data_IF_823966125646
#
_entry.id   IF_823966125646
#
_cell.length_a   1.000
_cell.length_b   1.000
_cell.length_c   1.000
_cell.angle_alpha   90.00
_cell.angle_beta   90.00
_cell.angle_gamma   90.00
#
_symmetry.space_group_name_H-M   'P 1'
#
loop_
_entity.id
_entity.type
_entity.pdbx_description
1 polymer ?
#
# COMPACT_ATOMS: atom_id res chain seq x y z
N UNK A 1 -0.97 9.76 -1.21
CA UNK A 1 -1.25 10.62 0.30
C UNK A 1 -2.17 10.96 1.10
N UNK A 2 -1.63 11.38 1.71
CA UNK A 2 -3.62 12.10 2.70
C UNK A 2 -3.11 13.15 3.58
N UNK A 3 -3.99 14.07 3.78
CA UNK A 3 -4.56 15.42 4.20
C UNK A 3 -5.56 15.73 5.04
N UNK A 4 -5.89 16.70 5.95
CA UNK A 4 -7.43 16.82 6.06
C UNK A 4 -8.48 17.32 4.98
N UNK A 5 -9.23 15.81 5.24
CA UNK A 5 -11.02 15.76 4.24
C UNK A 5 -10.19 15.78 2.62
N UNK A 6 -9.12 14.84 2.32
CA UNK A 6 -7.94 14.76 0.97
C UNK A 6 -7.28 13.50 0.83
N UNK A 7 -7.33 13.05 -0.01
CA UNK A 7 -6.70 11.56 -0.78
C UNK A 7 -6.26 11.73 -1.96
N UNK A 8 -5.05 11.46 -2.42
CA UNK A 8 -4.28 12.18 -3.36
C UNK A 8 -3.58 10.44 -4.04
N UNK A 9 -4.46 9.45 -5.11
CA UNK A 9 -3.61 8.03 -5.40
C UNK A 9 -2.61 9.22 -6.48
N UNK A 10 -1.15 8.76 -6.69
CA UNK A 10 -0.75 8.87 -7.69
C UNK A 10 0.51 8.24 -7.81
N UNK A 11 0.88 8.06 -9.29
CA UNK A 11 1.91 7.38 -9.62
C UNK A 11 1.67 7.04 -10.96
N UNK A 12 2.10 5.76 -11.49
CA UNK A 12 2.07 4.80 -12.94
C UNK A 12 1.33 3.56 -12.45
N UNK A 13 0.11 3.40 -13.38
CA UNK A 13 -0.17 1.93 -12.97
C UNK A 13 -0.29 1.82 -14.92
N UNK A 14 0.41 0.41 -15.56
CA UNK A 14 0.05 0.13 -16.58
C UNK A 14 -1.12 -1.63 -16.23
N UNK A 15 -2.07 -1.45 -16.82
CA UNK A 15 -3.08 -2.81 -16.52
C UNK A 15 -3.92 -2.72 -17.69
N UNK A 16 -4.67 -3.85 -17.93
CA UNK A 16 -5.92 -4.24 -18.58
C UNK A 16 -7.13 -4.05 -17.84
N UNK A 17 -6.93 -3.90 -16.29
CA UNK A 17 -8.05 -4.31 -15.48
C UNK A 17 -9.05 -3.20 -15.68
N UNK A 18 -10.08 -3.08 -15.46
CA UNK A 18 -11.40 -1.44 -15.28
C UNK A 18 -11.41 -1.65 -13.50
N UNK A 19 -10.78 -0.65 -12.67
CA UNK A 19 -10.88 -0.21 -11.48
C UNK A 19 -11.52 0.75 -11.49
N UNK A 20 -12.45 0.44 -10.30
CA UNK A 20 -13.14 1.75 -9.33
C UNK A 20 -12.13 2.12 -8.37
N UNK A 21 -11.58 2.76 -8.61
CA UNK A 21 -10.39 3.46 -7.44
C UNK A 21 -10.93 4.07 -6.48
N UNK A 22 -12.15 4.87 -6.77
CA UNK A 22 -12.37 5.97 -5.63
C UNK A 22 -13.23 4.77 -4.99
N UNK A 23 -13.94 4.16 -5.50
CA UNK A 23 -15.02 3.01 -4.65
C UNK A 23 -13.68 1.67 -3.55
N UNK A 24 -12.58 1.62 -4.40
CA UNK A 24 -11.38 1.22 -3.48
C UNK A 24 -11.05 1.64 -2.48
N UNK A 25 -10.77 2.66 -2.61
CA UNK A 25 -9.87 3.80 -1.66
C UNK A 25 -10.92 4.21 -0.56
N UNK A 26 -12.21 4.39 -0.28
CA UNK A 26 -13.47 4.76 0.54
C UNK A 26 -13.47 3.49 1.58
N UNK A 27 -14.12 2.46 0.39
CA UNK A 27 -13.61 1.00 1.50
C UNK A 27 -12.91 0.19 1.87
N UNK A 28 -11.40 1.02 1.52
CA UNK A 28 -10.35 0.87 2.42
C UNK A 28 -10.23 1.32 3.82
N UNK A 29 -10.44 3.05 3.48
CA UNK A 29 -10.56 4.12 4.55
C UNK A 29 -12.02 3.54 5.38
N UNK A 30 -13.17 3.86 4.79
CA UNK A 30 -13.89 2.40 5.75
C UNK A 30 -13.53 1.35 6.78
N UNK A 31 -13.05 0.23 6.22
CA UNK A 31 -12.60 -0.90 6.74
C UNK A 31 -11.65 -0.56 8.11
N UNK A 32 -10.53 0.49 8.00
CA UNK A 32 -9.81 0.95 8.46
C UNK A 32 -10.61 1.61 10.00
N UNK A 33 -11.72 2.03 9.56
CA UNK A 33 -12.96 2.86 10.69
C UNK A 33 -12.89 4.15 10.74
N UNK A 34 -12.62 5.21 9.48
CA UNK A 34 -13.22 6.55 9.38
C UNK A 34 -14.01 6.61 8.87
N UNK A 35 -15.02 7.14 9.57
CA UNK A 35 -16.88 6.39 9.07
C UNK A 35 -17.40 7.55 9.50
N UNK A 36 -16.98 8.53 10.13
CA UNK A 36 -17.22 9.75 11.23
C UNK A 36 -16.54 10.76 11.20
N UNK A 37 -16.14 12.39 10.85
CA UNK A 37 -15.48 13.30 10.85
C UNK A 37 -14.84 13.83 12.63
N UNK A 38 -15.84 13.15 13.17
CA UNK A 38 -15.44 13.31 14.66
C UNK A 38 -14.09 12.49 15.34
N UNK A 39 -13.73 11.69 14.22
CA UNK A 39 -12.70 10.46 14.44
C UNK A 39 -11.49 11.39 13.48
N UNK A 40 -11.86 12.79 13.09
CA UNK A 40 -10.81 13.99 12.28
C UNK A 40 -10.16 13.23 10.85
N UNK A 41 -11.48 11.94 10.79
CA UNK A 41 -11.26 12.00 8.94
C UNK A 41 -12.71 10.96 8.43
N UNK A 42 -13.01 11.46 7.69
CA UNK A 42 -14.26 10.51 7.23
C UNK A 42 -14.57 9.87 5.35
N UNK A 43 -14.82 8.49 5.28
CA UNK A 43 -14.78 8.11 4.03
C UNK A 43 -15.69 8.37 2.85
N UNK A 44 -16.55 9.04 3.68
CA UNK A 44 -17.98 9.81 3.12
C UNK A 44 -17.90 10.88 2.32
N UNK A 45 -17.02 11.94 2.96
CA UNK A 45 -16.85 12.99 2.79
C UNK A 45 -15.55 13.52 2.14
N UNK A 46 -14.72 12.58 2.40
CA UNK A 46 -13.23 13.07 2.13
C UNK A 46 -13.15 12.86 0.19
N UNK A 47 -12.54 14.60 -0.44
CA UNK A 47 -12.44 14.49 -1.55
C UNK A 47 -11.12 13.24 -2.01
N UNK A 48 -11.07 12.28 -3.01
CA UNK A 48 -10.20 11.60 -3.64
C UNK A 48 -10.09 12.39 -5.26
N UNK A 49 -8.26 12.55 -4.94
CA UNK A 49 -8.04 12.60 -6.44
C UNK A 49 -6.89 11.49 -7.01
N UNK A 50 -7.29 11.36 -8.30
CA UNK A 50 -6.32 10.45 -8.93
C UNK A 50 -5.69 11.15 -10.16
N UNK A 51 -4.32 11.28 -9.97
CA UNK A 51 -3.40 11.52 -10.52
C UNK A 51 -2.23 10.70 -10.97
N UNK A 52 -3.20 9.37 -12.15
CA UNK A 52 -2.02 8.45 -12.30
C UNK A 52 -1.94 8.01 -13.86
N UNK A 53 -0.48 8.33 -14.45
CA UNK A 53 -0.01 7.99 -15.47
C UNK A 53 -0.02 6.43 -15.94
N UNK A 54 0.66 6.24 -16.78
CA UNK A 54 0.73 4.64 -17.72
C UNK A 54 2.66 4.72 -17.14
N UNK A 55 3.05 3.98 -17.39
CA UNK A 55 4.86 3.44 -16.75
C UNK A 55 5.37 3.91 -18.13
N UNK A 56 6.49 4.61 -17.55
CA UNK A 56 7.22 4.85 -19.30
C UNK A 56 7.46 3.71 -19.79
N UNK A 57 7.73 4.07 -20.96
CA UNK A 57 8.31 3.39 -22.65
C UNK A 57 9.79 2.74 -22.27
N UNK A 58 10.45 3.43 -21.35
CA UNK A 58 11.75 3.93 -21.18
C UNK A 58 11.91 2.58 -20.49
N UNK A 59 11.05 2.80 -19.09
CA UNK A 59 11.07 1.60 -18.30
C UNK A 59 10.49 0.51 -18.79
N UNK A 60 9.42 0.40 -19.14
CA UNK A 60 9.24 -0.64 -19.66
C UNK A 60 10.27 -1.57 -20.23
N UNK A 61 10.87 -1.03 -21.51
CA UNK A 61 11.97 -1.97 -22.79
C UNK A 61 12.93 -1.77 -21.33
N UNK A 62 12.95 -1.29 -20.51
CA UNK A 62 14.74 -1.80 -19.68
C UNK A 62 14.30 -2.66 -18.74
N UNK A 63 12.79 -2.98 -18.29
CA UNK A 63 12.50 -3.90 -17.59
C UNK A 63 11.84 -5.65 -18.20
N UNK A 64 11.11 -5.52 -18.72
CA UNK A 64 10.36 -6.91 -19.38
C UNK A 64 9.93 -6.53 -20.75
N UNK A 65 9.86 -5.26 -21.97
CA UNK A 65 9.11 -5.43 -22.96
C UNK A 65 10.49 -6.15 -24.15
N UNK A 66 9.75 -6.92 -24.54
CA UNK A 66 11.00 -7.85 -25.33
C UNK A 66 11.92 -8.77 -25.02
N UNK A 67 11.65 -8.82 -23.40
CA UNK A 67 12.70 -9.82 -22.38
C UNK A 67 11.46 -11.22 -22.50
N UNK A 68 12.39 -12.39 -22.39
CA UNK A 68 11.92 -13.78 -21.81
C UNK A 68 11.71 -13.48 -20.53
N UNK A 69 11.44 -14.28 -19.44
CA UNK A 69 10.43 -14.21 -18.64
C UNK A 69 11.91 -14.36 -17.37
N UNK A 70 12.78 -15.30 -17.74
CA UNK A 70 14.14 -15.04 -17.05
C UNK A 70 15.25 -14.54 -17.05
N UNK A 71 14.68 -13.02 -18.03
CA UNK A 71 15.65 -11.95 -18.59
C UNK A 71 15.28 -10.78 -18.03
N UNK A 72 14.08 -10.97 -17.00
CA UNK A 72 13.15 -9.40 -16.38
C UNK A 72 14.21 -8.81 -16.13
N UNK A 73 14.71 -7.51 -16.41
CA UNK A 73 15.54 -6.30 -15.52
C UNK A 73 14.77 -6.11 -14.10
N UNK A 74 15.88 -5.37 -13.30
CA UNK A 74 15.53 -5.16 -12.12
C UNK A 74 14.43 -3.62 -12.59
N UNK A 75 13.79 -3.34 -11.78
CA UNK A 75 12.63 -2.23 -12.07
C UNK A 75 13.47 -0.63 -11.74
N UNK A 76 14.71 -0.89 -11.00
CA UNK A 76 15.11 0.35 -10.20
C UNK A 76 16.47 -0.41 -9.53
N UNK A 77 17.21 0.71 -9.31
CA UNK A 77 18.26 0.10 -8.74
C UNK A 77 18.07 0.29 -7.41
N UNK A 78 18.96 -0.33 -6.23
CA UNK A 78 18.62 -0.63 -4.84
C UNK A 78 19.51 -1.60 -4.10
N UNK A 79 19.48 -1.32 -2.85
CA UNK A 79 20.25 -2.52 -1.98
C UNK A 79 19.13 -3.13 -0.84
N UNK A 80 19.01 -3.84 -0.86
CA UNK A 80 17.80 -5.08 -0.51
C UNK A 80 18.90 -6.19 0.72
N UNK A 81 18.25 -5.79 2.05
CA UNK A 81 18.52 -6.21 2.89
C UNK A 81 17.57 -7.46 4.27
N UNK A 82 17.97 -8.86 3.97
CA UNK A 82 17.43 -9.70 4.65
C UNK A 82 17.87 -10.10 5.87
N UNK A 83 16.81 -9.96 7.53
CA UNK A 83 17.31 -10.39 8.45
C UNK A 83 16.56 -11.46 9.01
N UNK A 84 16.81 -12.37 9.94
CA UNK A 84 16.03 -13.57 10.86
C UNK A 84 17.11 -13.59 11.76
N UNK A 85 15.97 -14.11 13.04
CA UNK A 85 16.80 -14.16 14.24
C UNK A 85 15.86 -15.23 15.14
N UNK A 86 16.22 -16.35 16.06
CA UNK A 86 15.38 -17.60 16.38
C UNK A 86 14.73 -17.03 17.56
N UNK A 87 14.71 -15.72 18.13
CA UNK A 87 14.19 -14.99 19.33
C UNK A 87 13.12 -15.33 19.44
N UNK A 88 12.07 -15.20 18.26
CA UNK A 88 11.03 -15.82 18.12
C UNK A 88 10.58 -16.75 17.15
N UNK A 89 9.62 -17.99 17.40
CA UNK A 89 9.18 -18.67 16.31
C UNK A 89 8.83 -18.38 14.43
N UNK A 90 8.67 -16.73 14.54
CA UNK A 90 8.12 -16.41 13.21
C UNK A 90 9.64 -15.50 12.34
N UNK A 91 11.14 -16.24 13.20
CA UNK A 91 12.09 -15.78 13.06
C UNK A 91 12.51 -14.16 12.83
N UNK A 92 11.45 -13.46 13.70
CA UNK A 92 11.51 -11.97 13.53
C UNK A 92 12.49 -11.87 14.76
N UNK A 93 12.63 -10.24 15.18
CA UNK A 93 13.05 -9.87 16.82
C UNK A 93 12.23 -9.50 17.45
N UNK A 94 11.99 -9.88 19.21
CA UNK A 94 11.00 -9.84 19.93
C UNK A 94 10.34 -8.80 19.65
N UNK A 95 11.41 -7.61 19.99
CA UNK A 95 10.65 -6.08 19.94
C UNK A 95 9.59 -5.85 19.23
N UNK A 96 9.82 -5.95 17.42
CA UNK A 96 9.07 -5.98 16.42
C UNK A 96 8.17 -6.74 16.80
N UNK A 97 7.86 -8.33 17.11
CA UNK A 97 6.98 -9.12 17.05
C UNK A 97 6.30 -8.47 18.34
N UNK A 98 6.27 -8.15 19.55
CA UNK A 98 5.60 -7.45 20.86
C UNK A 98 4.51 -6.14 20.22
N UNK A 99 5.70 -5.24 19.64
CA UNK A 99 4.96 -3.98 18.99
C UNK A 99 4.17 -4.14 18.34
N UNK A 100 3.96 -5.23 17.32
CA UNK A 100 3.31 -5.36 16.32
C UNK A 100 2.03 -6.31 16.47
N UNK A 101 2.22 -7.54 17.29
CA UNK A 101 0.90 -7.86 18.10
C UNK A 101 0.04 -7.11 19.02
N UNK A 102 0.72 -6.58 19.58
CA UNK A 102 -0.21 -4.85 20.76
C UNK A 102 -0.63 -4.01 19.50
N UNK A 103 -0.07 -3.20 17.99
CA UNK A 103 -1.15 -2.74 17.86
C UNK A 103 -2.37 -3.58 17.22
N UNK A 104 -1.86 -5.23 16.75
CA UNK A 104 -2.79 -5.35 16.09
C UNK A 104 -4.25 -5.73 17.62
N UNK A 105 -3.45 -5.94 18.54
CA UNK A 105 -5.13 -6.47 19.33
C UNK A 105 -5.44 -4.79 19.72
N UNK A 106 -5.26 -4.07 19.82
CA UNK A 106 -5.77 -2.45 19.83
C UNK A 106 -6.61 -2.39 18.78
N UNK A 107 -6.13 -3.23 17.36
CA UNK A 107 -7.37 -2.55 16.27
C UNK A 107 -8.29 -3.62 16.33
N UNK A 108 -8.32 -5.00 16.78
CA UNK A 108 -8.93 -6.04 16.83
C UNK A 108 -10.53 -5.64 18.23
N UNK A 109 -9.69 -5.46 19.10
CA UNK A 109 -10.47 -4.84 20.20
C UNK A 109 -11.61 -3.39 19.53
N UNK A 110 -10.81 -2.42 19.04
CA UNK A 110 -11.64 -1.26 17.98
C UNK A 110 -13.06 -2.19 17.31
N UNK A 111 -12.62 -2.94 16.27
CA UNK A 111 -13.39 -3.82 15.85
C UNK A 111 -14.28 -4.63 16.01
N UNK A 112 -14.51 -5.24 17.10
CA UNK A 112 -15.12 -6.27 18.29
C UNK A 112 -16.08 -5.49 18.70
#
# INVERSE_FOLDING_TARGET
ATKKDQIFLLGEITSQANVDYDKIIRETVKHIGYDDISKGFDYKSCKVQLVIDQQSIEIANGVHDNHSDNDIGAGDQGTVFGYATDETEQFMPLTLVLAHQLNQKIADLRRS
#
